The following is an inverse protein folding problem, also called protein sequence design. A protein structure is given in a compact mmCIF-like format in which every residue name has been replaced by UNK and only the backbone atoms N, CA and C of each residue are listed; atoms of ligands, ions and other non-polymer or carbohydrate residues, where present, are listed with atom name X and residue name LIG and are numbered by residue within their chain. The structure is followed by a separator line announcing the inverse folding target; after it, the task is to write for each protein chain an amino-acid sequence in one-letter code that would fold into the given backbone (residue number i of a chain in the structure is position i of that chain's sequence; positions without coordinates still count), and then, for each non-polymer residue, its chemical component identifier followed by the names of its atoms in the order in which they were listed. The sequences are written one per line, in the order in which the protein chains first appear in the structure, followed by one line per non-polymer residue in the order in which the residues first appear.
data_IF_055662650234
#
_entry.id   IF_055662650234
#
_cell.length_a   1.000
_cell.length_b   1.000
_cell.length_c   1.000
_cell.angle_alpha   90.00
_cell.angle_beta   90.00
_cell.angle_gamma   90.00
#
_symmetry.space_group_name_H-M   'P 1'
#
loop_
_entity.id
_entity.type
_entity.pdbx_description
1 polymer ?
#
# COMPACT_ATOMS: atom_id res chain seq x y z
N UNK A 1 7.95 55.72 -27.44
CA UNK A 1 6.87 55.38 -27.43
C UNK A 1 6.11 54.83 -28.56
N UNK A 2 6.53 53.06 -28.40
CA UNK A 2 6.28 52.31 -29.24
C UNK A 2 5.42 50.69 -28.76
N UNK A 3 3.84 51.10 -29.26
CA UNK A 3 3.05 50.10 -29.03
C UNK A 3 2.79 49.29 -29.43
N UNK A 4 3.05 47.91 -28.43
CA UNK A 4 3.16 46.88 -28.86
C UNK A 4 1.86 46.05 -29.25
N UNK A 5 1.29 46.33 -29.76
CA UNK A 5 -0.71 45.87 -30.01
C UNK A 5 -0.48 44.29 -30.15
N UNK A 6 -1.24 43.29 -28.95
CA UNK A 6 -1.21 42.00 -29.27
C UNK A 6 -2.13 41.72 -29.97
N UNK A 7 -1.73 41.56 -31.59
CA UNK A 7 -3.33 41.35 -32.62
C UNK A 7 -3.52 39.63 -32.12
N UNK A 8 -4.68 39.59 -31.51
CA UNK A 8 -5.16 38.59 -31.00
C UNK A 8 -5.81 37.64 -32.82
N UNK A 9 -5.36 36.85 -33.78
CA UNK A 9 -5.65 36.78 -34.95
C UNK A 9 -6.95 35.90 -34.80
N UNK A 10 -8.06 36.65 -35.29
CA UNK A 10 -9.53 36.60 -35.57
C UNK A 10 -9.76 34.96 -35.88
N UNK A 11 -8.71 34.63 -36.63
CA UNK A 11 -9.32 33.15 -37.47
C UNK A 11 -8.86 32.04 -35.71
N UNK A 12 -8.18 32.42 -34.90
CA UNK A 12 -7.81 31.79 -33.48
C UNK A 12 -9.05 31.60 -32.67
N UNK A 13 -9.94 32.89 -33.06
CA UNK A 13 -10.82 32.64 -32.07
C UNK A 13 -12.14 32.20 -32.59
N UNK A 14 -12.34 32.01 -34.17
CA UNK A 14 -13.31 31.32 -34.31
C UNK A 14 -13.19 29.75 -34.50
N UNK A 15 -11.96 29.32 -34.56
CA UNK A 15 -11.28 28.30 -34.03
C UNK A 15 -11.80 27.48 -32.86
N UNK A 16 -11.73 28.33 -31.78
CA UNK A 16 -11.86 28.09 -30.37
C UNK A 16 -13.29 28.30 -30.57
N UNK A 17 -13.91 28.58 -30.86
CA UNK A 17 -15.75 28.84 -30.50
C UNK A 17 -16.31 27.53 -31.23
N UNK A 18 -15.69 27.10 -32.70
CA UNK A 18 -16.44 25.70 -33.23
C UNK A 18 -15.67 24.79 -32.88
N UNK A 19 -14.29 24.40 -32.50
CA UNK A 19 -14.38 23.32 -30.82
C UNK A 19 -15.22 23.21 -30.15
N UNK A 20 -15.59 24.27 -29.08
CA UNK A 20 -16.58 23.99 -27.85
C UNK A 20 -17.75 23.57 -28.73
N UNK A 21 -18.45 24.26 -30.09
CA UNK A 21 -19.79 24.05 -30.04
C UNK A 21 -19.47 22.47 -30.73
N UNK A 22 -18.61 21.69 -30.89
CA UNK A 22 -18.19 20.15 -31.54
C UNK A 22 -18.52 19.59 -29.89
N UNK A 23 -17.65 19.90 -29.29
CA UNK A 23 -17.98 19.28 -28.03
C UNK A 23 -19.37 19.27 -27.48
N UNK A 24 -19.84 20.47 -27.57
CA UNK A 24 -21.43 20.34 -26.66
C UNK A 24 -22.48 19.54 -27.81
N UNK A 25 -22.07 19.58 -28.96
CA UNK A 25 -22.78 18.39 -29.85
C UNK A 25 -22.64 17.41 -29.59
N UNK A 26 -21.08 17.18 -29.14
CA UNK A 26 -21.04 15.52 -28.50
C UNK A 26 -21.33 15.31 -27.25
N UNK A 27 -21.90 15.93 -26.45
CA UNK A 27 -22.03 15.48 -25.15
C UNK A 27 -24.36 15.41 -25.16
N UNK A 28 -24.12 16.35 -26.22
CA UNK A 28 -25.93 15.83 -26.46
C UNK A 28 -25.85 14.74 -26.77
N UNK A 29 -25.36 13.78 -27.88
CA UNK A 29 -25.56 12.74 -28.38
C UNK A 29 -25.37 11.06 -27.70
N UNK A 30 -24.82 11.57 -26.51
CA UNK A 30 -24.40 10.54 -25.38
C UNK A 30 -25.72 10.67 -24.94
N UNK A 31 -26.29 11.06 -24.19
CA UNK A 31 -27.52 11.03 -22.98
C UNK A 31 -28.96 10.24 -23.74
N UNK A 32 -28.99 9.47 -24.67
CA UNK A 32 -30.06 8.82 -25.47
C UNK A 32 -29.91 7.42 -25.37
N UNK A 33 -28.83 6.47 -24.18
CA UNK A 33 -29.07 4.86 -24.66
C UNK A 33 -29.65 4.30 -23.11
N UNK A 34 -31.57 4.44 -23.24
CA UNK A 34 -32.06 2.90 -22.61
C UNK A 34 -32.19 2.88 -21.16
N UNK A 35 -32.75 3.50 -20.26
CA UNK A 35 -33.93 2.46 -19.34
C UNK A 35 -34.33 1.10 -19.47
N UNK A 36 -33.37 0.51 -19.38
CA UNK A 36 -33.70 -0.88 -19.38
C UNK A 36 -33.81 -1.31 -17.90
N UNK A 37 -35.29 -1.37 -17.54
CA UNK A 37 -35.85 -2.13 -16.38
C UNK A 37 -35.10 -3.73 -16.33
N UNK A 38 -34.09 -4.12 -15.88
CA UNK A 38 -33.84 -5.43 -15.58
C UNK A 38 -34.50 -5.84 -14.44
N UNK A 39 -35.52 -6.07 -14.20
CA UNK A 39 -36.15 -7.22 -12.94
C UNK A 39 -35.32 -8.43 -12.86
N UNK A 40 -35.07 -8.22 -11.86
CA UNK A 40 -34.22 -9.49 -11.43
C UNK A 40 -35.09 -10.18 -10.68
N UNK A 41 -35.79 -10.99 -10.83
CA UNK A 41 -36.56 -12.39 -10.39
C UNK A 41 -35.21 -12.86 -9.16
N UNK A 42 -35.60 -12.39 -7.93
CA UNK A 42 -35.15 -13.02 -6.94
C UNK A 42 -36.18 -14.59 -6.59
N UNK A 43 -35.40 -15.61 -7.04
CA UNK A 43 -35.80 -17.13 -6.98
C UNK A 43 -35.54 -17.14 -5.51
N UNK A 44 -36.71 -17.39 -4.51
CA UNK A 44 -36.02 -17.84 -3.27
C UNK A 44 -35.94 -19.24 -3.57
N UNK A 45 -35.06 -19.86 -3.08
CA UNK A 45 -34.47 -21.63 -3.14
C UNK A 45 -34.69 -21.55 -1.81
N UNK A 46 -35.90 -21.76 -1.32
CA UNK A 46 -35.95 -22.55 0.18
C UNK A 46 -35.56 -23.65 0.16
N UNK A 47 -34.70 -23.41 0.87
CA UNK A 47 -33.21 -25.18 1.13
C UNK A 47 -34.55 -25.38 2.25
N UNK A 48 -35.41 -27.01 2.29
CA UNK A 48 -35.51 -27.26 3.71
C UNK A 48 -34.66 -28.12 4.33
N UNK A 49 -34.84 -27.02 5.57
CA UNK A 49 -33.91 -28.05 6.95
C UNK A 49 -34.45 -28.75 7.17
N UNK A 50 -33.76 -29.70 6.89
CA UNK A 50 -34.11 -31.02 7.50
C UNK A 50 -33.30 -31.14 9.06
N UNK A 51 -34.36 -31.44 10.37
CA UNK A 51 -33.66 -31.39 11.43
C UNK A 51 -33.49 -32.97 11.47
N UNK A 52 -32.01 -32.87 11.81
CA UNK A 52 -31.61 -35.01 12.01
C UNK A 52 -31.33 -34.72 13.49
N UNK A 53 -32.08 -35.98 14.26
CA UNK A 53 -32.34 -36.77 15.38
C UNK A 53 -30.16 -37.11 15.67
N UNK A 54 -30.00 -37.18 16.48
CA UNK A 54 -29.25 -37.61 17.73
C UNK A 54 -27.69 -37.39 17.91
N UNK A 55 -28.05 -36.11 18.77
CA UNK A 55 -26.99 -35.89 19.66
C UNK A 55 -26.19 -36.21 21.06
N UNK A 56 -26.93 -37.28 21.21
CA UNK A 56 -27.12 -37.49 22.44
C UNK A 56 -25.72 -39.07 22.47
N UNK A 57 -25.41 -39.32 21.55
CA UNK A 57 -24.05 -40.64 21.11
C UNK A 57 -23.10 -40.49 21.22
N UNK A 58 -22.23 -39.15 21.55
CA UNK A 58 -20.49 -38.98 21.67
C UNK A 58 -20.06 -38.25 23.03
N UNK A 59 -20.77 -38.88 24.44
CA UNK A 59 -20.01 -38.87 25.85
C UNK A 59 -19.50 -39.82 25.81
N UNK A 60 -18.25 -40.37 25.33
CA UNK A 60 -17.56 -41.48 25.95
C UNK A 60 -16.28 -40.38 26.88
N UNK A 61 -16.08 -40.12 27.61
CA UNK A 61 -14.90 -39.48 28.30
C UNK A 61 -13.55 -40.71 28.16
N UNK A 62 -12.83 -39.99 27.58
CA UNK A 62 -11.17 -40.68 26.83
C UNK A 62 -10.45 -40.46 28.29
N UNK A 63 -10.39 -40.83 29.28
CA UNK A 63 -9.71 -41.17 30.72
C UNK A 63 -7.98 -40.85 29.76
N UNK A 64 -7.89 -39.43 29.68
CA UNK A 64 -6.84 -38.66 29.83
C UNK A 64 -5.59 -39.15 31.10
N UNK A 65 -4.82 -40.04 30.59
CA UNK A 65 -3.82 -39.93 31.88
C UNK A 65 -2.86 -38.58 31.82
N UNK A 66 -2.87 -38.19 32.82
CA UNK A 66 -2.11 -37.36 33.44
C UNK A 66 -0.65 -37.31 33.31
N UNK A 67 0.22 -37.36 31.79
CA UNK A 67 1.34 -36.97 32.73
C UNK A 67 1.53 -35.51 33.54
N UNK A 68 2.01 -35.71 34.53
CA UNK A 68 3.06 -34.23 35.03
C UNK A 68 3.73 -34.35 34.09
N UNK A 69 3.24 -32.68 34.42
CA UNK A 69 4.39 -32.11 32.84
C UNK A 69 4.66 -31.29 34.17
N UNK A 70 6.11 -31.32 34.92
CA UNK A 70 6.98 -30.68 35.50
C UNK A 70 7.50 -28.90 34.55
N UNK A 71 6.69 -27.71 35.23
CA UNK A 71 7.11 -26.68 34.32
C UNK A 71 8.15 -26.53 35.14
N UNK A 72 9.38 -26.66 34.52
CA UNK A 72 10.62 -26.42 34.73
C UNK A 72 10.73 -24.37 34.33
N UNK A 73 10.29 -23.69 35.64
CA UNK A 73 10.55 -22.51 35.72
C UNK A 73 11.97 -21.54 35.22
N UNK A 74 12.47 -21.88 34.16
CA UNK A 74 13.27 -21.14 33.22
C UNK A 74 13.15 -20.56 33.15
N UNK A 75 13.12 -18.94 33.64
CA UNK A 75 12.81 -17.92 32.74
C UNK A 75 14.02 -17.76 31.71
N UNK A 76 13.64 -18.74 30.87
CA UNK A 76 14.55 -18.05 29.40
C UNK A 76 13.54 -17.78 28.74
N UNK A 77 14.13 -16.09 28.39
CA UNK A 77 14.15 -14.91 28.17
C UNK A 77 12.87 -15.18 26.92
N UNK A 78 11.96 -14.84 26.86
CA UNK A 78 10.66 -15.05 25.66
C UNK A 78 11.20 -13.79 24.88
N UNK A 79 11.73 -12.70 24.87
CA UNK A 79 11.89 -11.64 24.51
C UNK A 79 13.10 -11.68 23.41
N UNK A 80 13.59 -12.62 23.45
CA UNK A 80 14.81 -12.87 22.11
C UNK A 80 13.92 -14.03 21.06
N UNK A 81 13.08 -14.73 21.44
CA UNK A 81 12.44 -15.63 20.64
C UNK A 81 11.34 -14.50 19.50
N UNK A 82 10.87 -13.64 20.25
CA UNK A 82 9.37 -12.55 19.34
C UNK A 82 10.75 -11.53 18.87
N UNK A 83 11.61 -11.31 19.09
CA UNK A 83 12.58 -10.06 18.08
C UNK A 83 12.98 -10.87 16.50
N UNK A 84 12.89 -12.34 16.52
CA UNK A 84 13.87 -13.29 15.67
C UNK A 84 12.82 -13.43 14.48
N UNK A 85 11.20 -13.26 15.13
CA UNK A 85 10.20 -13.20 13.55
C UNK A 85 9.77 -12.13 12.82
N UNK A 86 10.19 -10.98 13.22
CA UNK A 86 9.93 -9.77 12.70
C UNK A 86 10.49 -10.05 11.03
N UNK A 87 11.53 -10.59 10.95
CA UNK A 87 11.91 -10.40 9.38
C UNK A 87 12.26 -11.86 8.81
N UNK A 88 11.40 -12.34 8.91
CA UNK A 88 11.30 -13.86 8.53
C UNK A 88 10.08 -13.99 7.05
N UNK A 89 11.27 -14.77 6.26
CA UNK A 89 10.30 -14.66 4.77
C UNK A 89 9.10 -14.85 4.92
N UNK A 90 8.18 -14.17 4.75
CA UNK A 90 6.37 -14.02 4.50
C UNK A 90 5.58 -13.80 6.14
N UNK A 91 6.58 -13.02 6.80
CA UNK A 91 5.92 -12.79 8.31
C UNK A 91 5.21 -11.23 7.61
N UNK A 92 3.95 -11.08 8.43
CA UNK A 92 3.10 -9.81 8.29
C UNK A 92 3.76 -8.38 8.98
N UNK A 93 4.76 -9.07 9.75
CA UNK A 93 5.46 -7.85 10.61
C UNK A 93 7.13 -7.74 9.46
N UNK A 94 7.10 -6.12 9.26
CA UNK A 94 8.62 -6.52 8.40
C UNK A 94 9.69 -5.02 8.60
N UNK A 95 10.70 -5.57 9.03
CA UNK A 95 11.53 -4.27 9.21
C UNK A 95 12.81 -3.63 8.39
N UNK A 96 12.86 -2.61 8.07
CA UNK A 96 13.70 -2.09 6.93
C UNK A 96 14.86 -1.14 7.46
N UNK A 97 15.95 -0.94 7.20
CA UNK A 97 16.70 -0.30 7.88
C UNK A 97 17.04 0.63 6.78
N UNK A 98 17.25 1.57 7.06
CA UNK A 98 18.00 3.15 6.56
C UNK A 98 19.25 3.75 6.87
N UNK A 99 20.12 4.16 6.07
CA UNK A 99 21.34 4.86 6.91
C UNK A 99 21.75 6.09 6.13
N UNK A 100 22.96 6.71 6.38
CA UNK A 100 23.06 8.05 5.93
C UNK A 100 24.16 8.00 4.30
N UNK A 101 24.38 6.38 4.32
CA UNK A 101 25.28 6.30 2.72
C UNK A 101 24.09 5.96 1.64
N UNK A 102 22.63 6.05 1.59
CA UNK A 102 21.55 6.34 0.58
C UNK A 102 21.02 5.03 0.23
N UNK A 103 20.87 4.03 1.39
CA UNK A 103 21.33 2.71 1.41
C UNK A 103 19.73 2.08 2.48
N UNK A 104 18.70 1.11 1.91
CA UNK A 104 18.20 -0.23 2.44
C UNK A 104 18.94 -0.92 2.72
N UNK A 105 18.62 -1.60 3.92
CA UNK A 105 19.69 -3.21 4.10
C UNK A 105 18.84 -4.26 3.21
N UNK A 106 17.38 -3.94 2.96
CA UNK A 106 17.24 -5.33 2.05
C UNK A 106 16.99 -4.26 0.48
N UNK A 107 16.83 -5.24 -0.21
CA UNK A 107 16.43 -5.22 -1.65
C UNK A 107 15.25 -6.02 -2.06
N UNK A 108 14.48 -6.66 -1.28
CA UNK A 108 13.81 -7.62 -1.04
C UNK A 108 12.96 -7.54 -0.06
N UNK A 109 11.32 -7.81 -0.03
CA UNK A 109 10.61 -8.51 1.38
C UNK A 109 9.51 -8.92 0.97
N UNK A 110 9.31 -10.44 1.45
CA UNK A 110 8.63 -10.84 1.29
C UNK A 110 7.23 -11.42 2.30
N UNK A 111 6.05 -11.00 1.89
CA UNK A 111 4.76 -11.19 2.88
C UNK A 111 4.18 -12.13 2.74
N UNK A 112 3.16 -12.71 3.67
CA UNK A 112 2.54 -14.12 3.10
C UNK A 112 0.84 -13.37 2.61
N UNK A 113 0.43 -13.89 1.47
CA UNK A 113 -1.00 -13.83 1.20
C UNK A 113 -2.09 -13.74 2.37
N UNK A 114 -1.38 -14.56 3.05
CA UNK A 114 -2.60 -14.75 4.70
C UNK A 114 -2.33 -14.30 5.59
N UNK A 115 -1.46 -13.05 5.53
CA UNK A 115 -1.81 -11.71 6.55
C UNK A 115 -3.07 -11.04 5.95
N UNK A 116 -3.74 -10.56 7.31
CA UNK A 116 -4.76 -9.31 7.14
C UNK A 116 -4.22 -8.13 6.79
N UNK A 117 -3.30 -7.61 7.40
CA UNK A 117 -2.45 -6.59 7.52
C UNK A 117 -0.89 -6.51 7.91
N UNK A 118 -0.62 -6.05 7.37
CA UNK A 118 1.20 -5.70 7.27
C UNK A 118 1.65 -4.52 7.86
N UNK A 119 2.58 -4.73 8.79
CA UNK A 119 3.05 -3.54 9.28
C UNK A 119 4.75 -3.51 8.70
N UNK A 120 4.85 -2.63 8.29
CA UNK A 120 6.74 -2.26 7.96
C UNK A 120 6.86 -0.95 8.94
N UNK A 121 8.25 -1.26 9.60
CA UNK A 121 9.21 -0.96 10.09
C UNK A 121 10.18 -0.05 9.87
N UNK A 122 9.96 1.28 9.31
CA UNK A 122 11.81 1.48 8.88
C UNK A 122 12.32 2.10 10.18
N UNK A 123 13.66 1.43 9.93
CA UNK A 123 14.75 2.49 10.98
C UNK A 123 15.89 3.23 10.31
N UNK A 124 16.25 4.31 11.23
CA UNK A 124 17.43 5.30 10.08
C UNK A 124 18.59 5.33 11.11
N UNK A 125 19.52 4.33 11.15
CA UNK A 125 20.54 3.90 11.58
C UNK A 125 21.33 4.80 11.58
N UNK A 126 21.81 5.47 10.34
CA UNK A 126 22.34 6.91 10.49
C UNK A 126 22.34 8.15 11.80
N UNK A 127 22.90 9.60 11.71
CA UNK A 127 23.17 10.13 12.52
C UNK A 127 22.73 11.58 11.78
N UNK A 128 22.64 11.59 10.25
CA UNK A 128 21.99 13.00 9.73
C UNK A 128 20.54 13.41 9.99
N UNK A 129 20.29 14.50 10.14
CA UNK A 129 18.67 14.79 10.15
C UNK A 129 18.17 14.98 9.36
N UNK A 130 16.72 14.71 9.62
CA UNK A 130 15.64 14.25 8.22
C UNK A 130 15.90 15.61 7.43
N UNK A 131 16.21 16.70 7.18
CA UNK A 131 15.86 17.45 6.21
C UNK A 131 17.58 17.73 5.39
N UNK A 132 18.19 16.76 5.61
CA UNK A 132 19.23 16.68 4.82
C UNK A 132 19.84 15.08 4.69
N UNK A 133 19.38 13.87 4.92
CA UNK A 133 19.37 12.63 4.62
C UNK A 133 18.05 11.85 5.56
N UNK A 134 16.68 12.45 5.17
CA UNK A 134 15.67 11.72 5.60
C UNK A 134 15.47 10.82 4.47
N UNK A 135 14.75 9.97 4.98
CA UNK A 135 14.04 8.55 4.75
C UNK A 135 12.62 8.27 4.80
N UNK A 136 12.08 7.83 3.91
CA UNK A 136 10.81 7.06 4.08
C UNK A 136 10.57 6.07 3.26
N UNK A 137 9.76 5.38 3.79
CA UNK A 137 9.83 4.08 3.21
C UNK A 137 7.88 3.86 2.35
N UNK A 138 7.76 3.84 0.89
CA UNK A 138 6.41 4.35 0.00
C UNK A 138 6.64 2.82 -1.09
N UNK A 139 5.39 2.35 -0.97
CA UNK A 139 5.12 1.56 -1.85
C UNK A 139 3.80 1.37 -3.01
N UNK A 140 4.06 1.17 -4.20
CA UNK A 140 3.53 1.44 -5.43
C UNK A 140 3.77 0.33 -6.10
N UNK A 141 2.40 -0.06 -6.99
CA UNK A 141 2.39 -0.79 -8.37
C UNK A 141 4.00 -0.16 -8.89
N UNK A 142 4.77 -1.42 -9.21
CA UNK A 142 6.18 -1.76 -10.17
C UNK A 142 6.08 -0.43 -11.54
N UNK A 143 4.82 -0.43 -11.71
CA UNK A 143 4.53 0.70 -13.16
C UNK A 143 4.80 1.94 -13.06
N UNK A 144 4.09 2.52 -11.27
CA UNK A 144 3.80 3.65 -10.94
C UNK A 144 5.01 3.99 -10.23
N UNK A 145 5.82 3.49 -9.20
CA UNK A 145 7.36 3.88 -9.05
C UNK A 145 7.80 5.13 -9.47
N UNK A 146 8.16 5.09 -10.46
CA UNK A 146 9.34 6.71 -11.33
C UNK A 146 8.15 7.87 -11.01
N UNK A 147 6.50 7.43 -11.97
CA UNK A 147 5.63 8.40 -11.64
C UNK A 147 5.22 9.38 -9.98
N UNK A 148 5.38 8.11 -9.72
CA UNK A 148 5.33 8.31 -8.22
C UNK A 148 6.14 9.32 -7.39
N UNK A 149 7.80 8.61 -7.32
CA UNK A 149 8.66 9.16 -7.18
C UNK A 149 8.98 10.54 -7.44
N UNK A 150 8.47 10.83 -8.95
CA UNK A 150 9.08 12.10 -9.05
C UNK A 150 7.75 13.27 -8.90
N UNK A 151 6.35 12.62 -8.48
CA UNK A 151 5.59 13.78 -7.74
C UNK A 151 5.74 13.99 -6.18
N UNK A 152 6.45 12.95 -5.85
CA UNK A 152 6.91 12.94 -4.31
C UNK A 152 8.00 14.32 -4.10
N UNK A 153 9.04 14.85 -4.94
CA UNK A 153 9.34 15.38 -4.99
C UNK A 153 8.71 17.03 -4.99
N UNK A 154 7.75 17.16 -5.78
CA UNK A 154 6.53 18.43 -5.98
C UNK A 154 5.87 18.48 -4.68
N UNK A 155 5.40 17.44 -3.78
CA UNK A 155 4.78 17.55 -2.91
C UNK A 155 5.10 18.11 -1.83
N UNK A 156 6.46 17.84 -1.81
CA UNK A 156 7.83 18.93 -0.34
C UNK A 156 7.42 18.11 1.14
N UNK A 157 8.30 18.90 1.67
CA UNK A 157 8.84 18.18 3.00
C UNK A 157 7.48 17.79 3.76
N UNK A 158 6.77 18.90 4.06
CA UNK A 158 5.75 19.26 4.77
C UNK A 158 4.38 17.89 4.07
N UNK A 159 4.62 17.17 2.94
CA UNK A 159 3.71 16.01 2.68
C UNK A 159 4.68 14.99 2.73
N UNK A 160 5.94 14.64 3.47
CA UNK A 160 7.22 13.68 3.60
C UNK A 160 7.00 13.28 1.91
N UNK A 161 7.53 14.17 1.08
CA UNK A 161 7.52 14.07 -0.41
C UNK A 161 6.65 12.31 -0.92
N UNK A 162 5.54 12.80 -0.52
CA UNK A 162 4.66 11.68 -0.82
C UNK A 162 3.36 12.62 -1.38
N UNK A 163 2.89 12.56 -2.77
CA UNK A 163 1.67 12.71 -2.89
C UNK A 163 0.59 12.78 -2.76
N UNK A 164 0.04 13.57 -1.87
CA UNK A 164 -1.53 13.75 -1.48
C UNK A 164 -2.31 13.52 -2.02
N UNK A 165 -3.19 12.21 -1.34
CA UNK A 165 -4.72 11.88 -2.09
C UNK A 165 -4.23 11.03 -3.44
N UNK A 166 -2.61 10.49 -3.68
CA UNK A 166 -2.40 9.47 -5.39
C UNK A 166 -3.16 8.00 -4.98
N UNK A 167 -3.68 7.81 -5.39
CA UNK A 167 -4.30 6.60 -5.66
C UNK A 167 -3.42 5.52 -6.22
N UNK A 168 -2.35 6.03 -6.15
CA UNK A 168 -1.24 4.75 -7.22
C UNK A 168 -0.18 4.71 -5.44
N UNK A 169 -0.03 5.41 -4.80
CA UNK A 169 0.74 5.46 -3.01
C UNK A 169 -0.24 4.08 -2.46
N UNK A 170 -0.06 3.31 -2.32
CA UNK A 170 -0.36 1.56 -1.65
C UNK A 170 -0.37 1.94 -0.03
N UNK A 171 0.97 2.45 0.15
CA UNK A 171 1.35 2.77 1.70
C UNK A 171 2.60 3.45 1.78
N UNK A 172 2.30 4.64 2.52
CA UNK A 172 3.99 5.04 3.33
C UNK A 172 4.27 5.62 4.55
N UNK A 173 5.53 5.70 4.90
CA UNK A 173 5.91 5.68 6.14
C UNK A 173 6.23 7.68 6.17
N UNK A 174 6.10 8.46 7.79
CA UNK A 174 6.50 9.76 7.53
C UNK A 174 8.21 9.85 7.05
N UNK A 175 8.77 10.76 6.83
CA UNK A 175 10.03 11.11 6.75
C UNK A 175 10.53 11.36 8.13
N UNK A 176 11.87 10.32 8.13
CA UNK A 176 12.66 10.20 9.81
C UNK A 176 13.75 10.49 9.15
N UNK A 177 14.71 11.38 10.25
CA UNK A 177 16.38 11.26 10.00
C UNK A 177 16.88 10.27 11.05
N UNK A 178 18.27 10.60 11.22
CA UNK A 178 18.95 9.62 11.90
C UNK A 178 18.19 9.14 13.40
N UNK A 179 18.77 7.74 13.84
CA UNK A 179 18.52 7.61 15.37
C UNK A 179 16.80 7.26 15.52
N UNK A 180 16.07 7.54 14.49
CA UNK A 180 14.84 7.63 14.48
C UNK A 180 14.04 6.30 13.79
N UNK A 181 12.87 6.12 13.90
CA UNK A 181 11.82 5.00 13.72
C UNK A 181 10.41 5.32 13.26
N UNK A 182 9.69 4.69 12.46
CA UNK A 182 8.55 4.92 11.89
C UNK A 182 8.00 3.79 11.21
N UNK A 183 6.34 3.85 11.07
CA UNK A 183 5.92 2.48 10.56
C UNK A 183 4.56 2.95 9.80
N UNK A 184 4.26 1.79 9.04
CA UNK A 184 3.00 1.89 8.43
C UNK A 184 2.48 0.96 8.71
N UNK A 185 0.91 0.45 8.73
CA UNK A 185 0.41 -1.03 8.80
C UNK A 185 -0.97 -0.42 7.90
N UNK A 186 -0.57 -1.54 6.83
CA UNK A 186 -2.05 -1.49 5.54
C UNK A 186 -2.26 -2.96 5.46
N UNK A 187 -3.62 -2.71 4.75
CA UNK A 187 -4.23 -4.48 4.43
C UNK A 187 -3.62 -5.06 2.95
N UNK A 188 -3.39 -6.23 3.36
CA UNK A 188 -2.92 -6.84 2.33
C UNK A 188 -4.08 -7.18 1.40
N UNK A 189 -5.39 -6.87 1.46
CA UNK A 189 -6.15 -6.77 0.53
C UNK A 189 -6.23 -5.84 -0.51
N UNK A 190 -5.57 -4.68 -0.42
CA UNK A 190 -4.73 -3.72 -1.37
C UNK A 190 -3.66 -4.71 -2.53
N UNK A 191 -3.14 -5.74 -2.34
CA UNK A 191 -2.44 -6.29 -2.95
C UNK A 191 -2.79 -7.51 -3.80
N UNK A 192 -2.10 -7.94 -4.81
CA UNK A 192 -2.63 -9.32 -5.26
C UNK A 192 -1.32 -10.02 -5.29
N UNK A 193 -1.24 -11.51 -4.54
CA UNK A 193 0.02 -12.03 -5.10
C UNK A 193 0.43 -12.42 -6.50
N UNK A 194 2.10 -12.57 -6.51
CA UNK A 194 2.72 -12.91 -8.21
C UNK A 194 2.86 -11.30 -8.84
N UNK A 195 1.56 -9.66 -8.40
CA UNK A 195 1.73 -9.09 -9.02
C UNK A 195 3.24 -8.42 -8.18
N UNK A 196 3.53 -7.30 -9.14
CA UNK A 196 5.22 -6.73 -9.08
C UNK A 196 4.80 -5.21 -8.51
N UNK A 197 5.27 -5.43 -6.97
CA UNK A 197 5.43 -3.99 -6.38
C UNK A 197 6.62 -3.13 -6.01
N UNK A 198 7.44 -2.28 -5.84
CA UNK A 198 7.95 -1.81 -6.07
C UNK A 198 7.90 -0.91 -4.64
N UNK A 199 9.26 -0.96 -3.25
CA UNK A 199 9.31 -0.08 -2.71
C UNK A 199 9.97 0.80 -2.54
N UNK A 200 10.37 2.08 -2.12
CA UNK A 200 11.25 3.12 -2.57
C UNK A 200 11.25 4.20 -1.08
N UNK A 201 12.49 4.86 -1.21
CA UNK A 201 12.55 6.51 -0.40
C UNK A 201 12.31 7.79 -1.36
N UNK A 202 11.07 8.35 -0.87
CA UNK A 202 10.65 9.35 -1.85
C UNK A 202 11.48 10.85 -2.02
N UNK A 203 12.24 10.53 -1.06
CA UNK A 203 13.41 12.03 -0.39
C UNK A 203 14.04 12.29 -1.65
N UNK A 204 13.96 13.26 -2.23
CA UNK A 204 14.37 13.99 -3.35
C UNK A 204 15.61 13.52 -4.06
N UNK A 205 15.84 12.91 -5.41
CA UNK A 205 16.85 11.74 -5.60
C UNK A 205 17.49 10.72 -4.74
N UNK A 206 16.80 9.89 -3.81
CA UNK A 206 17.15 9.08 -3.06
C UNK A 206 16.41 7.82 -3.72
N UNK A 207 15.18 7.69 -4.60
CA UNK A 207 14.53 6.68 -5.26
C UNK A 207 15.51 6.17 -6.47
N UNK A 208 16.55 6.86 -7.10
CA UNK A 208 17.53 6.34 -7.42
C UNK A 208 18.61 4.97 -7.40
N UNK A 209 18.29 5.00 -6.12
CA UNK A 209 19.60 3.90 -5.23
C UNK A 209 18.29 3.04 -4.49
N UNK A 210 17.82 4.21 -3.40
CA UNK A 210 16.55 3.46 -2.30
C UNK A 210 15.20 2.68 -2.73
N UNK A 211 15.66 1.95 -3.28
CA UNK A 211 14.50 0.78 -3.99
C UNK A 211 14.60 -0.40 -3.77
N UNK A 212 13.48 -1.34 -3.72
CA UNK A 212 13.63 -2.91 -3.77
C UNK A 212 12.38 -3.18 -3.97
N UNK A 213 12.26 -4.73 -4.44
CA UNK A 213 11.12 -5.64 -4.91
C UNK A 213 10.10 -5.78 -3.54
N UNK A 214 8.84 -5.71 -3.63
CA UNK A 214 8.30 -5.80 -2.65
C UNK A 214 6.90 -7.70 -3.08
N UNK A 215 7.31 -8.34 -2.07
CA UNK A 215 6.68 -9.73 -3.00
C UNK A 215 5.01 -10.61 -1.90
N UNK A 216 4.10 -10.37 -2.54
CA UNK A 216 2.65 -11.30 -1.66
C UNK A 216 3.06 -12.96 -1.82
N UNK A 217 3.26 -13.75 -1.57
CA UNK A 217 3.07 -15.20 -1.45
C UNK A 217 2.32 -16.01 -0.97
#
# INVERSE_FOLDING_TARGET
MSDSGLGFSHNRFIALIVFIAVLVLFFEAAGEVGGGMIKAQVEQTTSKFHPEKNAEDRLKPAMVLATEVTIDNSEEDISDAIAADWTAEGSCQQVIESNDMLQFNLKEMVVSASCTEVTVTLKHTGTMPANVMGHNWVLTDTADFMPVAQAGGAAGADNNYVPVGDQRVIAATTIIGGGQETSVTFSIGLLVAGDDYTFFCSFPGHYAIMQGAFKVI
#
